data_IF_563994365461
#
_entry.id   IF_563994365461
#
_cell.length_a   1.000
_cell.length_b   1.000
_cell.length_c   1.000
_cell.angle_alpha   90.00
_cell.angle_beta   90.00
_cell.angle_gamma   90.00
#
_symmetry.space_group_name_H-M   'P 1'
#
loop_
_entity.id
_entity.type
_entity.pdbx_description
1 polymer ?
#
# COMPACT_ATOMS: atom_id res chain seq x y z
N UNK A 1 6.22 -10.17 -6.49
CA UNK A 1 6.68 -9.29 -5.32
C UNK A 1 7.45 -7.99 -6.05
N UNK A 2 8.37 -8.57 -6.92
CA UNK A 2 9.41 -6.96 -7.48
C UNK A 2 8.45 -6.26 -8.25
N UNK A 3 7.19 -6.50 -9.49
CA UNK A 3 6.40 -5.76 -10.04
C UNK A 3 5.31 -5.08 -9.26
N UNK A 4 4.94 -5.49 -7.75
CA UNK A 4 4.70 -4.65 -6.43
C UNK A 4 5.36 -3.62 -6.28
N UNK A 5 6.69 -3.56 -5.62
CA UNK A 5 7.54 -2.92 -5.38
C UNK A 5 8.47 -2.14 -6.39
N UNK A 6 7.98 -2.05 -7.53
CA UNK A 6 9.02 -1.66 -8.94
C UNK A 6 7.49 -0.16 -8.92
N UNK A 7 6.34 -0.35 -8.94
CA UNK A 7 4.98 0.39 -8.86
C UNK A 7 5.02 0.88 -7.70
N UNK A 8 5.23 0.75 -6.90
CA UNK A 8 5.59 1.40 -5.25
C UNK A 8 6.77 2.00 -5.34
N UNK A 9 7.75 2.36 -6.10
CA UNK A 9 8.45 2.80 -6.01
C UNK A 9 8.98 4.51 -5.35
N UNK A 10 7.50 5.15 -6.43
CA UNK A 10 7.60 6.71 -6.02
C UNK A 10 6.96 7.04 -4.94
N UNK A 11 5.97 6.33 -3.83
CA UNK A 11 5.85 6.36 -2.89
C UNK A 11 6.74 5.95 -1.66
N UNK A 12 8.13 4.80 -1.78
CA UNK A 12 8.77 4.36 -1.29
C UNK A 12 10.03 5.27 -1.39
N UNK A 13 9.78 6.14 -2.04
CA UNK A 13 11.56 7.00 -2.58
C UNK A 13 11.00 8.24 -2.48
N UNK A 14 11.21 9.22 -2.31
CA UNK A 14 11.29 10.88 -2.30
C UNK A 14 11.44 11.19 -4.03
N UNK A 15 11.41 10.65 -4.89
CA UNK A 15 11.90 11.38 -6.03
C UNK A 15 11.20 12.69 -6.22
N UNK A 16 11.92 13.48 -7.19
CA UNK A 16 11.95 14.66 -7.50
C UNK A 16 10.15 15.14 -7.43
N UNK A 17 9.18 14.57 -7.98
CA UNK A 17 8.07 14.58 -8.14
C UNK A 17 7.56 14.81 -7.20
N UNK A 18 7.52 13.57 -6.19
CA UNK A 18 6.75 13.56 -4.87
C UNK A 18 7.68 14.49 -4.18
N UNK A 19 8.39 15.12 -4.10
CA UNK A 19 9.44 15.68 -2.94
C UNK A 19 8.67 17.59 -3.61
N UNK A 20 8.46 18.03 -4.94
CA UNK A 20 8.60 19.08 -5.11
C UNK A 20 7.60 19.48 -5.34
N UNK A 21 7.03 18.08 -6.27
CA UNK A 21 4.92 18.06 -6.89
C UNK A 21 4.09 18.08 -5.81
N UNK A 22 4.38 17.48 -4.75
CA UNK A 22 3.47 17.20 -3.53
C UNK A 22 4.37 17.57 -2.32
N UNK A 23 4.88 16.87 -1.61
CA UNK A 23 5.30 17.71 -0.45
C UNK A 23 5.72 18.63 -0.04
N UNK A 24 6.29 19.44 -1.38
CA UNK A 24 6.95 20.72 -0.57
C UNK A 24 5.70 22.03 -1.15
N UNK A 25 5.18 21.38 -2.60
CA UNK A 25 4.27 22.32 -3.12
C UNK A 25 2.32 22.53 -2.11
N UNK A 26 2.31 21.51 -1.85
CA UNK A 26 1.16 20.53 -1.26
C UNK A 26 1.13 20.67 0.29
N UNK A 27 1.50 19.30 0.64
CA UNK A 27 1.36 19.11 1.83
C UNK A 27 1.94 19.71 3.23
N UNK A 28 3.81 20.19 2.93
CA UNK A 28 3.81 21.34 3.41
C UNK A 28 3.68 22.31 3.57
N UNK A 29 2.95 22.78 2.58
CA UNK A 29 2.36 24.02 2.50
C UNK A 29 1.11 24.12 3.56
N UNK A 30 -0.06 23.16 3.63
CA UNK A 30 -1.17 22.79 4.35
C UNK A 30 -0.20 22.60 5.92
N UNK A 31 0.15 21.70 6.21
CA UNK A 31 1.11 21.12 7.65
C UNK A 31 1.93 22.89 8.08
N UNK A 32 2.05 23.57 6.96
CA UNK A 32 2.66 24.82 7.68
C UNK A 32 4.36 24.89 7.84
N UNK A 33 5.01 24.00 7.27
CA UNK A 33 6.04 23.16 7.47
C UNK A 33 7.30 24.03 6.61
N UNK A 34 6.43 24.56 5.36
CA UNK A 34 7.14 25.36 4.19
C UNK A 34 6.65 26.45 4.07
N UNK A 35 7.00 27.36 3.20
CA UNK A 35 6.77 28.48 3.17
C UNK A 35 5.91 28.73 1.96
N UNK A 36 5.77 30.03 1.81
CA UNK A 36 5.20 30.05 -0.09
C UNK A 36 6.50 30.62 -0.91
N UNK A 37 6.97 30.13 -2.01
CA UNK A 37 8.11 30.33 -2.54
C UNK A 37 7.32 31.06 -4.02
N UNK A 38 6.28 30.79 -4.71
CA UNK A 38 5.26 31.74 -5.29
C UNK A 38 4.43 32.09 -5.10
N UNK A 39 3.81 33.39 -5.60
CA UNK A 39 2.49 34.37 -5.75
C UNK A 39 1.43 33.69 -6.09
N UNK A 40 1.26 32.49 -5.88
CA UNK A 40 -0.11 31.99 -6.25
C UNK A 40 -0.62 31.62 -4.94
N UNK A 41 -2.51 31.61 -5.26
CA UNK A 41 -2.79 31.90 -3.45
C UNK A 41 -2.42 30.39 -2.73
N UNK A 42 -2.25 30.87 -1.43
CA UNK A 42 -1.72 29.89 -0.19
C UNK A 42 -2.52 28.65 -0.64
N UNK A 43 -3.93 28.66 -0.79
CA UNK A 43 -4.67 27.35 -0.96
C UNK A 43 -5.54 27.34 -1.65
N UNK A 44 -5.39 27.65 -3.12
CA UNK A 44 -5.54 27.35 -4.67
C UNK A 44 -4.63 26.04 -5.09
N UNK A 45 -4.60 24.91 -5.13
CA UNK A 45 -4.14 24.11 -5.34
C UNK A 45 -4.00 24.21 -6.97
N UNK A 46 -3.06 24.24 -8.11
CA UNK A 46 -3.19 24.37 -9.03
C UNK A 46 -3.31 22.79 -9.59
N UNK A 47 -3.10 21.86 -10.85
CA UNK A 47 -2.93 20.88 -11.14
C UNK A 47 -2.19 20.55 -10.21
N UNK A 48 -1.88 19.57 -9.44
CA UNK A 48 -1.06 18.42 -8.99
C UNK A 48 -0.30 17.21 -9.83
N UNK A 49 0.26 17.10 -10.53
CA UNK A 49 0.40 15.97 -11.48
C UNK A 49 0.74 14.42 -10.38
N UNK A 50 1.05 14.87 -8.98
CA UNK A 50 1.72 13.61 -8.01
C UNK A 50 0.47 12.73 -7.39
N UNK A 51 -0.38 13.89 -7.45
CA UNK A 51 -1.74 13.07 -6.88
C UNK A 51 -2.40 12.21 -7.89
N UNK A 52 -2.73 12.62 -8.84
CA UNK A 52 -3.00 11.44 -10.35
C UNK A 52 -2.51 10.43 -10.37
N UNK A 53 -0.91 10.43 -10.14
CA UNK A 53 0.24 9.78 -10.12
C UNK A 53 -0.26 8.82 -9.15
N UNK A 54 -0.09 9.07 -8.10
CA UNK A 54 -0.07 8.50 -6.70
C UNK A 54 -1.41 7.27 -7.17
N UNK A 55 -2.77 8.08 -7.58
CA UNK A 55 -3.67 6.80 -7.67
C UNK A 55 -3.85 5.64 -9.31
N UNK A 56 -2.71 6.25 -10.19
CA UNK A 56 -2.36 5.35 -11.43
C UNK A 56 -1.27 4.60 -10.85
N UNK A 57 -0.49 4.75 -10.32
CA UNK A 57 0.71 3.86 -9.77
C UNK A 57 0.06 3.13 -8.42
N UNK A 58 -0.64 2.87 -7.47
CA UNK A 58 -1.34 2.56 -7.16
C UNK A 58 -2.55 0.82 -7.54
N UNK A 59 -2.81 1.59 -8.43
CA UNK A 59 -3.78 0.52 -8.99
C UNK A 59 -3.30 -0.22 -10.04
N UNK A 60 -1.71 0.17 -10.30
CA UNK A 60 -0.83 -0.43 -11.43
C UNK A 60 -0.17 -1.40 -10.21
N UNK A 61 0.14 -1.15 -8.69
CA UNK A 61 0.79 -1.85 -7.84
C UNK A 61 -0.29 -3.28 -7.53
N UNK A 62 -1.73 -2.37 -7.42
CA UNK A 62 -2.46 -3.45 -6.71
C UNK A 62 -2.48 -4.84 -8.03
N UNK A 63 -2.82 -4.44 -8.75
CA UNK A 63 -2.79 -5.55 -10.38
C UNK A 63 -1.73 -6.36 -10.25
N UNK A 64 -0.83 -6.06 -10.26
CA UNK A 64 0.48 -7.11 -9.99
C UNK A 64 0.28 -7.81 -8.46
N UNK A 65 -0.01 -7.03 -7.89
CA UNK A 65 -0.41 -7.98 -5.62
C UNK A 65 -1.30 -8.86 -6.41
N UNK A 66 -2.48 -8.85 -7.10
CA UNK A 66 -4.01 -9.67 -7.38
C UNK A 66 -3.65 -10.52 -8.43
N UNK A 67 -2.46 -10.18 -9.41
CA UNK A 67 -2.07 -11.15 -10.44
C UNK A 67 -1.21 -12.44 -9.02
N UNK A 68 -0.40 -11.90 -8.73
CA UNK A 68 0.84 -12.38 -7.29
C UNK A 68 -0.49 -13.23 -6.84
N UNK A 69 -1.56 -12.93 -6.06
CA UNK A 69 -2.60 -13.19 -5.08
C UNK A 69 -3.11 -14.92 -5.56
N UNK A 70 -3.84 -14.52 -6.67
CA UNK A 70 -4.39 -15.54 -7.56
C UNK A 70 -3.54 -16.45 -7.98
N UNK A 71 -2.30 -16.09 -8.94
CA UNK A 71 -1.34 -17.56 -8.51
C UNK A 71 -1.42 -17.91 -7.38
N UNK A 72 -0.63 -17.61 -6.22
CA UNK A 72 -0.30 -18.07 -5.47
C UNK A 72 -1.60 -18.95 -4.52
N UNK A 73 -2.59 -18.57 -4.69
CA UNK A 73 -3.74 -19.42 -4.17
C UNK A 73 -4.02 -20.95 -4.69
N UNK A 74 -3.78 -20.65 -6.04
CA UNK A 74 -4.02 -21.68 -7.00
C UNK A 74 -2.53 -22.93 -6.93
N UNK A 75 -1.40 -22.47 -5.76
CA UNK A 75 -0.34 -23.47 -5.73
C UNK A 75 -0.61 -23.92 -4.95
N UNK A 76 -0.21 -25.57 -4.46
CA UNK A 76 -0.25 -26.35 -3.68
C UNK A 76 0.43 -25.89 -2.41
N UNK A 77 0.00 -26.95 -1.41
CA UNK A 77 1.27 -26.45 0.15
C UNK A 77 2.32 -26.55 0.11
N UNK A 78 3.01 -27.20 -0.55
CA UNK A 78 4.11 -26.95 -0.57
C UNK A 78 4.74 -26.10 -1.60
N UNK A 79 4.14 -25.54 -2.56
CA UNK A 79 4.81 -24.27 -3.25
C UNK A 79 4.30 -22.94 -2.44
N UNK A 80 2.81 -23.25 -1.76
CA UNK A 80 2.68 -22.20 -0.70
C UNK A 80 3.39 -22.00 0.06
N UNK A 81 4.22 -22.89 0.63
CA UNK A 81 5.03 -22.68 1.67
C UNK A 81 6.22 -21.94 1.61
N UNK A 82 6.60 -21.87 0.01
CA UNK A 82 7.81 -21.72 -0.45
C UNK A 82 7.93 -20.54 -0.90
N UNK A 83 6.25 -19.66 -0.74
CA UNK A 83 6.29 -18.52 -1.73
C UNK A 83 5.87 -17.43 -0.88
N UNK A 84 5.15 -18.17 0.34
CA UNK A 84 4.82 -17.23 1.75
C UNK A 84 5.34 -15.39 2.11
N UNK A 85 6.78 -16.15 1.45
CA UNK A 85 7.58 -14.80 2.36
C UNK A 85 7.43 -13.31 1.18
N UNK A 86 7.07 -13.78 0.43
CA UNK A 86 6.92 -12.89 -1.01
C UNK A 86 5.39 -12.47 -1.06
N UNK A 87 4.57 -13.28 -0.61
CA UNK A 87 3.19 -12.87 -0.47
C UNK A 87 2.99 -11.71 0.91
N UNK A 88 3.42 -12.31 1.54
CA UNK A 88 3.29 -11.69 2.72
C UNK A 88 3.98 -10.38 2.99
N UNK A 89 5.45 -10.04 2.00
CA UNK A 89 6.24 -8.52 1.96
C UNK A 89 5.57 -7.91 1.19
N UNK A 90 4.83 -8.57 0.20
CA UNK A 90 3.96 -7.82 -1.01
C UNK A 90 2.78 -7.09 -0.27
N UNK A 91 1.82 -7.92 0.66
CA UNK A 91 0.85 -6.98 1.13
C UNK A 91 1.25 -6.14 2.06
N UNK A 92 1.86 -6.30 2.89
CA UNK A 92 2.69 -4.92 3.54
C UNK A 92 2.92 -4.14 2.63
N UNK A 93 3.75 -4.13 1.57
CA UNK A 93 4.03 -2.80 1.21
C UNK A 93 2.58 -2.44 0.23
N UNK A 94 1.67 -3.29 -0.38
CA UNK A 94 0.60 -2.52 -1.02
C UNK A 94 -0.43 -2.23 0.27
N UNK A 95 -0.28 -2.59 1.28
CA UNK A 95 -0.86 -2.23 2.13
C UNK A 95 -0.69 -0.70 2.78
N UNK A 96 0.79 -0.72 3.02
CA UNK A 96 1.56 1.24 2.96
C UNK A 96 0.96 2.02 2.42
N UNK A 97 1.06 1.81 0.73
CA UNK A 97 1.03 2.11 -0.33
C UNK A 97 -0.72 2.63 -0.26
N UNK A 98 -1.69 1.27 -0.10
CA UNK A 98 -2.81 2.25 -0.23
C UNK A 98 -4.00 2.67 1.01
N UNK A 99 -2.56 2.21 2.11
CA UNK A 99 -3.63 3.25 3.57
C UNK A 99 -3.23 4.97 3.08
N UNK A 100 -2.49 4.85 2.70
CA UNK A 100 -1.75 6.55 2.57
C UNK A 100 -2.21 7.20 1.40
N UNK A 101 -3.10 6.63 0.62
CA UNK A 101 -4.06 6.85 -0.47
C UNK A 101 -5.36 7.29 -0.19
N UNK A 102 -5.48 5.65 0.55
CA UNK A 102 -7.24 6.38 1.24
C UNK A 102 -6.63 7.51 1.79
N UNK A 103 -5.72 7.78 2.98
CA UNK A 103 -5.85 9.73 3.27
C UNK A 103 -6.38 10.65 2.52
N UNK A 104 -5.60 10.68 1.36
CA UNK A 104 -6.04 11.46 0.40
C UNK A 104 -7.68 11.32 -0.52
N UNK A 105 -8.03 10.06 -0.63
CA UNK A 105 -8.94 10.49 -1.42
C UNK A 105 -10.18 9.59 -0.68
N UNK A 106 -10.21 8.99 0.50
CA UNK A 106 -11.42 8.46 0.88
C UNK A 106 -11.72 7.12 0.74
N UNK A 107 -12.87 7.22 0.66
CA UNK A 107 -13.54 5.73 0.16
C UNK A 107 -12.94 5.66 -1.71
N UNK A 108 -12.68 4.78 -1.97
CA UNK A 108 -11.93 3.95 -3.00
C UNK A 108 -12.07 3.00 -3.35
N UNK A 109 -12.08 2.10 -4.86
CA UNK A 109 -12.42 0.75 -5.56
C UNK A 109 -11.02 0.35 -4.70
N UNK A 110 -11.52 -1.12 -3.71
CA UNK A 110 -10.29 -2.06 -2.81
C UNK A 110 -10.43 -3.27 -3.16
N UNK A 111 -11.73 -3.70 -2.56
CA UNK A 111 -12.28 -5.54 -2.77
C UNK A 111 -12.05 -6.20 -3.74
N UNK A 112 -12.51 -5.13 -4.59
CA UNK A 112 -12.89 -5.86 -6.02
C UNK A 112 -12.13 -5.38 -7.13
N UNK A 113 -11.57 -4.47 -6.77
CA UNK A 113 -10.50 -3.35 -7.43
C UNK A 113 -9.62 -4.45 -8.27
N UNK A 114 -9.31 -4.62 -10.00
CA UNK A 114 -7.74 -4.49 -10.12
C UNK A 114 -8.39 -6.33 -10.87
N UNK A 115 -9.42 -6.96 -10.60
CA UNK A 115 -10.06 -8.21 -11.25
C UNK A 115 -10.07 -8.52 -12.62
N UNK A 116 -9.62 -7.72 -13.79
CA UNK A 116 -9.75 -7.98 -15.12
C UNK A 116 -8.85 -8.85 -15.33
N UNK A 117 -7.18 -8.88 -15.39
CA UNK A 117 -6.29 -9.81 -15.33
C UNK A 117 -6.83 -11.05 -15.47
N UNK A 118 -7.24 -11.11 -14.40
CA UNK A 118 -7.71 -12.86 -13.45
C UNK A 118 -8.99 -13.54 -14.30
N UNK A 119 -10.49 -12.59 -14.37
CA UNK A 119 -11.96 -12.93 -14.64
C UNK A 119 -11.78 -12.81 -16.32
N UNK A 120 -10.73 -12.00 -17.04
CA UNK A 120 -11.27 -11.94 -18.12
C UNK A 120 -12.37 -11.35 -18.26
N UNK A 121 -13.49 -10.64 -17.40
CA UNK A 121 -14.92 -10.18 -17.50
C UNK A 121 -14.20 -8.56 -17.26
N UNK A 122 -15.09 -7.89 -18.48
CA UNK A 122 -15.09 -6.41 -17.88
C UNK A 122 -15.99 -6.15 -17.61
N UNK A 123 -17.39 -6.87 -17.32
CA UNK A 123 -18.67 -6.13 -16.50
C UNK A 123 -18.25 -6.55 -14.80
N UNK A 124 -17.16 -7.14 -14.26
CA UNK A 124 -16.54 -7.26 -13.15
C UNK A 124 -15.65 -6.22 -12.75
N UNK A 125 -14.79 -5.51 -13.87
CA UNK A 125 -13.96 -4.59 -13.46
C UNK A 125 -13.93 -3.48 -13.01
N UNK A 126 -15.53 -3.08 -13.15
CA UNK A 126 -16.02 -2.17 -12.95
C UNK A 126 -16.02 -2.12 -11.21
N UNK A 127 -15.16 -2.05 -10.64
CA UNK A 127 -15.32 -2.03 -9.01
C UNK A 127 -16.52 -1.05 -8.32
N UNK A 128 -17.09 -1.49 -7.30
CA UNK A 128 -17.57 -0.94 -6.69
C UNK A 128 -16.72 -0.19 -5.34
N UNK A 129 -16.99 1.16 -4.96
CA UNK A 129 -16.22 2.37 -4.06
C UNK A 129 -16.33 1.65 -3.00
N UNK A 130 -15.31 1.29 -2.13
CA UNK A 130 -15.48 0.62 -0.09
C UNK A 130 -15.38 1.80 0.18
N UNK A 131 -15.80 1.88 1.49
CA UNK A 131 -15.45 2.93 2.39
C UNK A 131 -14.50 3.05 3.14
N UNK A 132 -13.72 4.00 3.33
CA UNK A 132 -12.14 4.09 3.79
C UNK A 132 -12.09 3.21 5.10
N UNK A 133 -12.96 3.59 6.30
CA UNK A 133 -13.40 2.68 7.24
C UNK A 133 -13.26 1.14 6.77
N UNK A 134 -13.70 0.61 6.00
CA UNK A 134 -14.03 -0.66 5.82
C UNK A 134 -12.29 -0.96 5.13
N UNK A 135 -11.84 -0.23 4.35
CA UNK A 135 -10.31 -0.35 3.94
C UNK A 135 -9.36 -0.62 5.02
N UNK A 136 -9.42 0.26 6.28
CA UNK A 136 -8.70 0.65 7.27
C UNK A 136 -9.07 -0.77 8.38
N UNK A 137 -10.13 -1.21 8.32
CA UNK A 137 -10.71 -2.50 9.33
C UNK A 137 -9.83 -3.72 8.78
N UNK A 138 -9.96 -4.13 7.01
CA UNK A 138 -9.27 -4.86 6.34
C UNK A 138 -8.01 -4.67 6.83
N UNK A 139 -7.33 -3.77 6.30
CA UNK A 139 -5.68 -3.41 6.84
C UNK A 139 -5.40 -3.90 7.84
N UNK A 140 -5.87 -3.20 8.83
CA UNK A 140 -5.52 -3.44 10.66
C UNK A 140 -5.67 -4.32 10.65
N UNK A 141 -6.69 -5.60 10.51
CA UNK A 141 -7.36 -6.77 10.75
C UNK A 141 -6.11 -7.81 10.01
N UNK A 142 -5.72 -7.99 8.86
CA UNK A 142 -5.01 -8.29 8.34
C UNK A 142 -3.68 -8.33 8.46
N UNK A 143 -3.04 -7.06 9.13
CA UNK A 143 -1.79 -7.03 9.53
C UNK A 143 -1.25 -7.74 10.87
N UNK A 144 -2.19 -7.49 11.70
CA UNK A 144 -2.67 -8.08 13.06
C UNK A 144 -1.86 -9.74 12.97
N UNK A 145 -2.76 -10.22 11.87
CA UNK A 145 -3.07 -11.80 11.11
C UNK A 145 -0.88 -11.78 10.27
N UNK A 146 -0.98 -11.30 9.43
CA UNK A 146 0.36 -10.88 8.34
C UNK A 146 1.55 -10.99 9.86
N UNK A 147 1.56 -9.80 10.39
CA UNK A 147 2.93 -9.84 10.82
C UNK A 147 3.48 -11.17 11.89
N UNK A 148 3.07 -11.43 12.44
CA UNK A 148 3.50 -12.87 13.47
C UNK A 148 4.04 -13.97 12.44
N UNK A 149 3.38 -14.14 11.45
CA UNK A 149 3.54 -15.04 10.05
C UNK A 149 5.36 -15.09 9.64
N UNK A 150 5.89 -14.06 9.75
CA UNK A 150 7.00 -13.74 8.90
C UNK A 150 8.00 -14.34 9.86
N UNK A 151 8.14 -14.85 11.08
CA UNK A 151 8.70 -15.63 12.30
C UNK A 151 8.26 -17.22 12.11
N UNK A 152 7.87 -17.48 11.06
CA UNK A 152 7.33 -18.94 10.79
C UNK A 152 7.30 -19.46 9.84
N UNK A 153 7.45 -18.62 8.61
CA UNK A 153 7.71 -18.91 7.27
C UNK A 153 9.47 -18.87 6.79
N UNK A 154 9.96 -19.63 5.78
CA UNK A 154 11.04 -19.56 5.20
C UNK A 154 11.36 -18.62 4.57
N UNK A 155 12.66 -18.10 4.95
CA UNK A 155 13.54 -17.52 3.70
C UNK A 155 14.46 -17.99 2.45
N UNK A 156 13.12 -18.37 1.26
CA UNK A 156 13.71 -18.85 0.03
C UNK A 156 15.31 -18.05 -0.96
N UNK A 157 16.47 -18.25 -1.11
CA UNK A 157 17.14 -18.24 -1.22
C UNK A 157 16.29 -16.61 -2.43
N UNK A 158 15.61 -16.98 -3.57
CA UNK A 158 15.07 -16.32 -4.28
C UNK A 158 14.46 -15.15 -3.78
N UNK A 159 14.20 -15.09 -2.87
CA UNK A 159 13.44 -14.07 -1.72
C UNK A 159 14.08 -12.76 -1.37
N UNK A 160 15.39 -13.46 -1.28
CA UNK A 160 17.06 -12.54 -0.45
C UNK A 160 17.05 -11.63 -1.37
N UNK A 161 16.90 -12.76 -2.58
CA UNK A 161 18.05 -11.60 -3.95
C UNK A 161 17.06 -10.60 -5.09
N UNK A 162 15.72 -11.11 -4.81
CA UNK A 162 14.43 -10.14 -5.33
C UNK A 162 14.10 -8.85 -4.20
N UNK A 163 14.20 -9.19 -2.67
CA UNK A 163 14.22 -8.22 -1.58
C UNK A 163 14.55 -7.12 -1.63
N UNK A 164 14.66 -5.96 -2.59
CA UNK A 164 15.23 -4.20 -2.60
C UNK A 164 15.00 -3.92 -1.37
N UNK A 165 14.06 -4.16 -0.84
CA UNK A 165 13.90 -3.09 0.76
C UNK A 165 14.35 -3.33 1.86
N UNK A 166 14.40 -5.04 2.62
CA UNK A 166 14.82 -5.61 3.62
C UNK A 166 16.20 -6.47 3.43
N UNK A 167 16.12 -6.48 2.00
CA UNK A 167 17.56 -7.51 1.39
C UNK A 167 17.07 -8.88 2.53
N UNK A 168 15.78 -9.55 2.68
CA UNK A 168 14.91 -10.99 2.38
C UNK A 168 15.31 -10.89 3.74
N UNK A 169 15.31 -9.98 5.12
CA UNK A 169 15.01 -10.12 6.53
C UNK A 169 13.87 -9.82 7.12
N UNK A 170 13.45 -11.30 7.42
CA UNK A 170 11.94 -11.46 7.82
C UNK A 170 11.73 -10.45 9.26
N UNK A 171 12.63 -10.70 10.05
CA UNK A 171 12.52 -10.02 10.98
C UNK A 171 12.09 -8.48 11.12
N UNK A 172 13.20 -7.50 9.45
CA UNK A 172 12.47 -6.66 9.75
C UNK A 172 11.13 -6.25 8.83
N UNK A 173 10.53 -6.87 8.15
CA UNK A 173 8.98 -7.15 7.35
C UNK A 173 8.26 -7.42 8.90
N UNK A 174 8.59 -7.96 9.68
CA UNK A 174 7.78 -8.09 10.55
C UNK A 174 7.60 -6.67 11.42
N UNK A 175 8.83 -5.58 11.65
CA UNK A 175 8.51 -4.85 12.40
C UNK A 175 8.41 -3.67 11.13
N UNK A 176 8.68 -3.85 10.36
CA UNK A 176 7.50 -3.28 9.10
C UNK A 176 6.14 -2.85 8.82
N UNK A 177 5.59 -4.62 9.09
CA UNK A 177 4.32 -4.64 9.42
C UNK A 177 3.86 -3.90 11.03
N UNK A 178 4.08 -4.31 12.05
CA UNK A 178 3.54 -4.08 13.20
C UNK A 178 3.62 -2.55 13.11
N UNK A 179 5.48 -1.52 12.85
CA UNK A 179 5.14 -0.23 12.41
C UNK A 179 3.84 0.77 11.96
N UNK A 180 3.88 -0.30 10.62
CA UNK A 180 2.55 0.27 9.60
C UNK A 180 0.95 0.11 10.78
N UNK A 181 0.44 -1.27 11.07
CA UNK A 181 0.01 -1.26 12.19
C UNK A 181 -0.41 -0.39 13.13
N UNK A 182 0.64 0.07 13.73
CA UNK A 182 0.56 0.94 15.01
C UNK A 182 0.70 2.56 14.38
N UNK A 183 1.01 2.71 13.14
CA UNK A 183 0.88 3.93 12.48
C UNK A 183 -0.68 4.51 12.48
N UNK A 184 -1.03 2.48 11.81
CA UNK A 184 -2.66 3.05 11.24
C UNK A 184 -3.72 3.46 12.50
N UNK A 185 -3.42 2.23 13.82
CA UNK A 185 -4.28 2.50 14.82
C UNK A 185 -4.41 3.57 15.33
N UNK A 186 -3.13 4.01 15.46
CA UNK A 186 -3.33 5.58 16.39
C UNK A 186 -3.94 6.53 15.41
N UNK A 187 -3.98 6.60 14.14
CA UNK A 187 -4.83 7.62 12.96
C UNK A 187 -6.35 7.49 13.33
N UNK A 188 -6.32 6.13 13.77
CA UNK A 188 -7.86 5.70 14.04
C UNK A 188 -8.76 5.96 15.11
N UNK A 189 -7.47 5.77 15.90
CA UNK A 189 -7.87 5.50 17.31
C UNK A 189 -9.32 6.64 17.89
N UNK A 190 -9.07 7.70 17.65
CA UNK A 190 -10.70 8.53 17.63
C UNK A 190 -11.18 8.57 16.69
N UNK A 191 -11.69 7.14 15.89
CA UNK A 191 -12.70 7.34 14.86
C UNK A 191 -13.83 5.86 15.34
N UNK A 192 -14.24 6.57 16.27
CA UNK A 192 -15.68 5.38 16.80
C UNK A 192 -15.59 4.20 16.52
N UNK A 193 -15.70 2.72 15.54
CA UNK A 193 -16.08 2.00 15.64
C UNK A 193 -14.33 1.44 15.28
N UNK A 194 -13.51 1.93 14.75
CA UNK A 194 -11.91 1.58 14.49
C UNK A 194 -11.28 1.73 15.77
N UNK A 195 -12.10 2.63 16.88
CA UNK A 195 -10.70 2.68 17.75
C UNK A 195 -10.52 1.48 18.40
N UNK A 196 -11.41 0.24 18.32
CA UNK A 196 -11.55 -0.84 18.97
C UNK A 196 -10.06 -1.50 18.28
N UNK A 197 -9.68 -1.91 17.50
CA UNK A 197 -8.22 -2.23 16.44
C UNK A 197 -7.51 -1.71 16.66
N UNK A 198 -6.97 -0.87 17.50
CA UNK A 198 -5.73 -0.20 17.60
C UNK A 198 -4.88 -0.94 19.22
#
# INVERSE_FOLDING_TARGET
MVGVFQKSKDYDTHTYNRYFGFDSQFVGKYAQTFGFTYSSSMYTPGYIPYIDSQWDNLYSALTQYRMMENLYNAENESQKAQNEAFMLAAKVQIYDYFSATVDIFGDMPFSKACTLPITNDVQQSYAPYDKAEDIYRTILEDLKTTAPRFREVATPRDFTTQDFINNGDLDKWERYANSLRLRLAVRVSTQGALAELG
#
